data_IF_308462699225
#
_entry.id   IF_308462699225
#
_cell.length_a   1.000
_cell.length_b   1.000
_cell.length_c   1.000
_cell.angle_alpha   90.00
_cell.angle_beta   90.00
_cell.angle_gamma   90.00
#
_symmetry.space_group_name_H-M   'P 1'
#
loop_
_entity.id
_entity.type
_entity.pdbx_description
1 polymer ?
#
# COMPACT_ATOMS: atom_id res chain seq x y z
N UNK A 1 -8.57 14.17 6.75
CA UNK A 1 -8.95 12.71 6.53
C UNK A 1 -8.42 11.76 7.76
N UNK A 2 -9.20 10.67 8.62
CA UNK A 2 -8.88 9.46 8.99
C UNK A 2 -8.16 8.32 7.92
N UNK A 3 -6.65 8.41 8.12
CA UNK A 3 -6.32 7.40 7.57
C UNK A 3 -5.96 6.20 8.04
N UNK A 4 -6.39 5.08 7.59
CA UNK A 4 -5.56 3.65 8.22
C UNK A 4 -4.77 2.83 7.44
N UNK A 5 -3.37 2.84 8.01
CA UNK A 5 -2.49 1.73 6.99
C UNK A 5 -2.00 0.52 7.79
N UNK A 6 -2.00 -0.67 6.81
CA UNK A 6 -1.64 -1.87 7.29
C UNK A 6 0.01 -1.72 7.01
N UNK A 7 0.88 -2.31 7.90
CA UNK A 7 1.83 -1.71 8.17
C UNK A 7 2.80 -0.93 8.43
N UNK A 8 1.95 0.13 8.79
CA UNK A 8 2.40 1.26 9.22
C UNK A 8 4.30 1.86 9.84
N UNK A 9 4.66 0.83 10.21
CA UNK A 9 6.32 1.06 10.45
C UNK A 9 7.07 0.30 9.46
N UNK A 10 6.32 0.17 8.17
CA UNK A 10 7.36 -0.07 7.07
C UNK A 10 7.83 1.30 6.26
N UNK A 11 8.67 1.61 5.66
CA UNK A 11 9.49 2.79 5.50
C UNK A 11 9.05 4.02 4.85
N UNK A 12 7.83 3.40 3.40
CA UNK A 12 6.44 3.50 2.93
C UNK A 12 6.06 4.26 4.20
N UNK A 13 5.44 3.62 4.84
CA UNK A 13 4.36 3.62 5.69
C UNK A 13 4.38 4.84 6.17
N UNK A 14 5.93 5.27 6.82
CA UNK A 14 6.12 6.62 8.05
C UNK A 14 6.50 7.60 6.70
N UNK A 15 6.76 7.23 5.89
CA UNK A 15 6.69 8.53 5.21
C UNK A 15 5.59 8.94 4.71
N UNK A 16 4.56 8.43 4.17
CA UNK A 16 3.20 8.53 4.13
C UNK A 16 2.43 9.27 5.84
N UNK A 17 2.75 8.30 6.31
CA UNK A 17 2.25 8.96 7.83
C UNK A 17 2.77 10.06 8.39
N UNK A 18 4.09 10.60 8.41
CA UNK A 18 4.69 11.87 7.99
C UNK A 18 3.70 13.26 7.50
N UNK A 19 3.80 12.88 6.08
CA UNK A 19 2.71 13.66 4.88
C UNK A 19 1.66 14.29 5.22
N UNK A 20 1.24 12.99 5.55
CA UNK A 20 -0.53 13.09 5.96
C UNK A 20 -0.66 14.07 7.51
N UNK A 21 0.24 13.51 8.78
CA UNK A 21 0.12 14.05 9.86
C UNK A 21 0.45 15.97 10.15
N UNK A 22 1.75 16.20 8.91
CA UNK A 22 1.93 17.58 8.29
C UNK A 22 0.83 18.39 7.78
N UNK A 23 -0.35 17.91 7.15
CA UNK A 23 -1.49 18.49 6.68
C UNK A 23 -2.56 18.28 7.32
N UNK A 24 -2.48 17.88 8.86
CA UNK A 24 -3.47 17.89 9.15
C UNK A 24 -4.52 16.82 9.51
N UNK A 25 -3.84 15.59 8.25
CA UNK A 25 -4.68 14.11 8.42
C UNK A 25 -4.39 13.53 10.07
N UNK A 26 -5.36 12.37 9.85
CA UNK A 26 -5.34 11.31 10.96
C UNK A 26 -4.70 10.11 10.84
N UNK A 27 -3.82 9.75 10.27
CA UNK A 27 -3.25 9.03 10.01
C UNK A 27 -3.12 7.64 11.48
N UNK A 28 -3.49 6.43 11.12
CA UNK A 28 -3.33 5.33 11.99
C UNK A 28 -2.88 4.34 11.29
N UNK A 29 -1.42 3.86 11.95
CA UNK A 29 -0.72 2.65 11.44
C UNK A 29 -0.87 1.65 12.70
N UNK A 30 -1.45 0.78 11.90
CA UNK A 30 -1.55 -1.03 12.20
C UNK A 30 0.23 -1.41 12.42
N UNK A 31 0.30 -1.80 13.46
CA UNK A 31 1.54 -2.96 13.75
C UNK A 31 1.70 -4.02 14.45
N UNK A 32 2.28 -4.79 13.86
CA UNK A 32 2.19 -6.32 15.00
C UNK A 32 2.99 -6.16 16.19
N UNK A 33 4.06 -5.37 16.10
CA UNK A 33 5.06 -5.36 17.10
C UNK A 33 5.33 -4.19 17.91
N UNK A 34 4.80 -4.09 19.27
CA UNK A 34 4.75 -2.63 20.01
C UNK A 34 5.55 -1.89 20.17
N UNK A 35 7.12 -2.17 19.72
CA UNK A 35 8.04 -1.75 20.30
C UNK A 35 8.26 -0.63 18.81
N UNK A 36 7.20 -0.64 17.56
CA UNK A 36 6.88 0.54 17.04
C UNK A 36 6.25 1.52 17.36
N UNK A 37 5.70 1.60 18.04
CA UNK A 37 4.62 2.56 18.85
C UNK A 37 5.56 3.53 18.34
N UNK A 38 6.29 3.76 19.04
CA UNK A 38 7.14 4.95 19.10
C UNK A 38 7.56 5.95 18.20
N UNK A 39 7.72 4.88 16.99
CA UNK A 39 8.64 5.35 15.76
C UNK A 39 7.18 5.89 15.05
N UNK A 40 5.88 5.49 14.93
CA UNK A 40 4.87 5.77 14.66
C UNK A 40 4.50 7.24 15.14
N UNK A 41 4.44 7.17 16.39
CA UNK A 41 4.18 8.59 17.32
C UNK A 41 5.02 9.45 16.76
N UNK A 42 6.19 9.54 16.43
CA UNK A 42 7.26 10.50 16.19
C UNK A 42 7.04 11.03 14.50
N UNK A 43 6.20 9.99 13.93
CA UNK A 43 5.99 10.47 12.16
C UNK A 43 4.29 11.00 11.95
N UNK A 44 3.98 10.85 13.87
CA UNK A 44 2.33 11.70 13.49
C UNK A 44 1.57 10.77 13.91
N UNK A 45 1.91 9.93 13.54
CA UNK A 45 0.05 8.43 13.36
C UNK A 45 -0.12 8.25 15.02
N UNK A 46 -1.13 7.67 14.74
CA UNK A 46 -1.85 7.14 16.02
C UNK A 46 -1.81 5.37 15.54
N UNK A 47 -1.17 4.92 16.79
CA UNK A 47 -0.50 3.32 16.45
C UNK A 47 -1.75 2.31 17.11
N UNK A 48 -1.73 1.38 16.77
CA UNK A 48 -2.31 0.18 16.49
C UNK A 48 -1.87 -0.99 16.63
N UNK A 49 -1.91 -1.51 17.43
CA UNK A 49 -0.64 -2.89 17.75
C UNK A 49 -1.60 -4.02 17.54
N UNK A 50 -1.98 -4.54 16.68
CA UNK A 50 -2.72 -5.41 15.98
C UNK A 50 -1.72 -6.53 15.01
N UNK A 51 -1.52 -7.90 15.20
CA UNK A 51 -1.36 -9.01 13.83
C UNK A 51 -2.18 -9.38 13.22
N UNK A 52 -2.09 -8.61 11.90
CA UNK A 52 -3.13 -9.01 10.79
C UNK A 52 -2.99 -10.47 10.53
N UNK A 53 -1.50 -11.25 10.75
CA UNK A 53 -1.82 -12.77 10.44
C UNK A 53 -2.43 -13.33 11.45
N UNK A 54 -3.23 -13.03 12.09
CA UNK A 54 -3.70 -13.70 13.19
C UNK A 54 -5.09 -13.02 13.55
N UNK A 55 -5.26 -11.93 12.63
CA UNK A 55 -6.58 -11.37 13.37
C UNK A 55 -7.93 -11.63 12.47
N UNK A 56 -9.46 -11.43 12.72
CA UNK A 56 -10.42 -11.60 12.12
C UNK A 56 -10.36 -10.30 11.13
N UNK A 57 -11.85 -10.48 10.48
CA UNK A 57 -12.29 -9.33 9.92
C UNK A 57 -12.67 -8.32 10.48
N UNK A 58 -13.38 -8.57 11.87
CA UNK A 58 -14.22 -8.09 13.37
C UNK A 58 -13.00 -7.04 13.71
N UNK A 59 -12.24 -7.65 14.31
CA UNK A 59 -11.11 -7.04 15.02
C UNK A 59 -10.06 -5.96 14.28
N UNK A 60 -10.03 -6.14 12.74
CA UNK A 60 -9.76 -5.52 11.76
C UNK A 60 -11.13 -3.88 11.45
N UNK A 61 -12.17 -4.25 11.18
CA UNK A 61 -13.41 -3.37 11.36
C UNK A 61 -13.12 -2.49 12.43
N UNK A 62 -13.20 -3.31 13.75
CA UNK A 62 -13.12 -1.96 14.60
C UNK A 62 -12.15 -0.67 14.33
N UNK A 63 -10.72 -1.15 14.08
CA UNK A 63 -9.68 -0.58 13.79
C UNK A 63 -9.83 0.26 12.37
N UNK A 64 -10.66 -0.05 11.38
CA UNK A 64 -11.22 0.97 10.53
C UNK A 64 -12.61 1.47 10.24
N UNK A 65 -13.39 1.57 11.36
CA UNK A 65 -14.48 1.98 11.66
C UNK A 65 -14.22 3.49 11.56
N UNK A 66 -14.67 4.20 11.11
CA UNK A 66 -14.67 5.33 10.83
C UNK A 66 -13.48 6.10 10.19
N UNK A 67 -13.08 5.39 9.72
CA UNK A 67 -11.73 6.28 8.28
C UNK A 67 -12.41 6.64 7.09
N UNK A 68 -11.61 7.45 6.56
CA UNK A 68 -12.14 7.86 5.42
C UNK A 68 -11.12 6.72 4.11
N UNK A 69 -10.07 6.47 4.47
CA UNK A 69 -9.88 5.51 3.49
C UNK A 69 -9.41 4.07 4.05
N UNK A 70 -8.57 3.26 3.59
CA UNK A 70 -7.26 2.23 3.94
C UNK A 70 -5.94 2.54 3.24
N UNK A 71 -5.38 2.23 3.62
CA UNK A 71 -4.11 1.69 2.54
C UNK A 71 -3.16 0.62 2.79
N UNK A 72 -2.78 -0.08 1.98
CA UNK A 72 -2.39 -1.57 2.58
C UNK A 72 -1.09 -1.21 2.10
N UNK A 73 -0.02 -1.19 2.74
CA UNK A 73 1.53 -0.71 2.99
C UNK A 73 2.58 -2.08 3.51
N UNK A 74 1.77 -2.94 4.16
CA UNK A 74 2.49 -4.03 4.58
C UNK A 74 3.12 -5.15 3.47
N UNK A 75 3.99 -6.09 4.12
CA UNK A 75 4.89 -6.72 3.58
C UNK A 75 5.52 -7.69 4.07
N UNK A 76 5.89 -8.78 4.00
CA UNK A 76 6.46 -9.97 4.45
C UNK A 76 7.85 -9.89 4.89
N UNK A 77 8.75 -8.71 4.48
CA UNK A 77 10.30 -7.95 4.28
C UNK A 77 11.32 -8.91 3.33
N UNK A 78 12.17 -8.51 3.33
CA UNK A 78 13.34 -9.78 2.89
C UNK A 78 13.90 -10.49 3.97
N UNK A 79 14.12 -11.42 3.14
CA UNK A 79 14.46 -12.63 4.54
C UNK A 79 13.53 -13.36 4.94
N UNK A 80 11.61 -12.88 4.74
CA UNK A 80 10.51 -14.30 5.01
C UNK A 80 10.46 -14.87 3.94
N UNK A 81 10.14 -16.17 4.29
CA UNK A 81 9.86 -17.50 3.67
C UNK A 81 8.75 -17.48 2.85
N UNK A 82 8.43 -18.06 1.38
CA UNK A 82 7.55 -18.28 0.95
C UNK A 82 6.26 -18.20 1.72
N UNK A 83 5.72 -18.93 2.65
CA UNK A 83 4.37 -19.00 3.71
C UNK A 83 4.45 -17.50 3.74
N UNK A 84 4.75 -16.76 4.62
CA UNK A 84 4.87 -15.42 4.85
C UNK A 84 4.71 -14.39 3.45
N UNK A 85 5.04 -14.68 2.50
CA UNK A 85 4.25 -13.83 1.28
C UNK A 85 3.11 -13.92 1.07
N UNK A 86 2.41 -15.55 1.37
CA UNK A 86 0.73 -15.42 1.14
C UNK A 86 0.70 -15.05 2.22
N UNK A 87 0.59 -15.25 3.59
CA UNK A 87 0.12 -14.63 4.85
C UNK A 87 -0.51 -13.08 5.19
N UNK A 88 1.23 -12.63 4.45
CA UNK A 88 1.35 -11.01 4.80
C UNK A 88 0.82 -10.28 3.68
N UNK A 89 1.58 -10.55 2.36
CA UNK A 89 1.65 -10.22 0.94
C UNK A 89 -0.05 -10.25 0.17
N UNK A 90 -0.57 -10.87 0.30
CA UNK A 90 -1.81 -11.31 -0.01
C UNK A 90 -2.96 -11.29 1.04
N UNK A 91 -3.17 -12.52 2.09
CA UNK A 91 -4.37 -12.28 3.04
C UNK A 91 -4.38 -11.18 3.76
N UNK A 92 -3.02 -10.53 4.49
CA UNK A 92 -3.42 -9.51 5.07
C UNK A 92 -4.13 -8.17 4.04
N UNK A 93 -4.27 -8.21 2.85
CA UNK A 93 -4.27 -7.20 2.12
C UNK A 93 -6.00 -7.68 1.73
N UNK A 94 -6.41 -8.69 1.79
CA UNK A 94 -7.51 -9.30 1.31
C UNK A 94 -8.65 -9.01 2.72
N UNK A 95 -7.93 -9.35 3.75
CA UNK A 95 -8.48 -9.06 5.57
C UNK A 95 -8.93 -7.67 5.27
N UNK A 96 -7.51 -6.59 5.43
CA UNK A 96 -8.38 -4.75 5.00
C UNK A 96 -9.42 -4.63 4.39
N UNK A 97 -8.99 -4.99 3.15
CA UNK A 97 -10.41 -5.20 1.99
C UNK A 97 -11.99 -5.67 2.53
N UNK A 98 -11.64 -6.67 3.33
CA UNK A 98 -13.21 -6.82 3.64
C UNK A 98 -13.41 -6.41 4.78
N UNK A 99 -12.61 -5.86 5.90
CA UNK A 99 -12.87 -5.13 7.15
C UNK A 99 -12.96 -3.78 6.52
N UNK A 100 -12.78 -3.12 5.31
CA UNK A 100 -12.98 -2.13 4.71
C UNK A 100 -14.73 -2.03 4.66
N UNK A 101 -14.93 -3.07 3.60
CA UNK A 101 -16.40 -3.04 3.27
C UNK A 101 -17.10 -3.43 3.98
N UNK A 102 -16.93 -3.93 4.90
CA UNK A 102 -17.73 -4.52 6.31
C UNK A 102 -18.31 -2.93 6.89
N UNK A 103 -17.47 -1.99 7.16
CA UNK A 103 -17.60 -0.64 7.55
C UNK A 103 -17.97 0.02 7.23
N UNK A 104 -17.82 -0.15 5.69
CA UNK A 104 -18.69 1.23 4.29
C UNK A 104 -17.43 2.15 4.28
N UNK A 105 -16.32 1.49 4.70
CA UNK A 105 -14.78 2.05 4.01
C UNK A 105 -14.72 2.35 2.13
N UNK A 106 -14.94 3.23 1.20
CA UNK A 106 -14.74 2.06 0.05
C UNK A 106 -13.22 2.76 -0.71
N UNK A 107 -12.72 3.79 -0.18
CA UNK A 107 -11.12 4.20 -0.52
C UNK A 107 -10.10 3.38 0.09
N UNK A 108 -10.09 2.57 -0.37
CA UNK A 108 -8.77 1.36 -0.57
C UNK A 108 -7.41 1.94 -1.54
N UNK A 109 -6.78 2.05 -1.13
CA UNK A 109 -5.24 2.22 -2.20
C UNK A 109 -4.03 1.19 -1.39
N UNK A 110 -3.86 0.59 -2.47
CA UNK A 110 -2.89 -0.79 -2.46
C UNK A 110 -0.95 -0.59 -3.05
N UNK A 111 -0.52 -1.06 -2.05
CA UNK A 111 1.03 -1.30 -2.48
C UNK A 111 1.25 -2.30 -2.87
N UNK A 112 1.36 -2.81 -4.14
CA UNK A 112 1.88 -4.20 -4.95
C UNK A 112 3.36 -3.89 -5.11
N UNK A 113 3.45 -4.69 -6.60
CA UNK A 113 4.62 -5.20 -7.00
C UNK A 113 4.60 -4.73 -8.71
N UNK A 114 5.86 -3.98 -9.25
CA UNK A 114 5.98 -4.34 -10.70
C UNK A 114 6.51 -6.08 -10.87
N UNK A 115 5.43 -5.77 -12.28
CA UNK A 115 5.21 -7.51 -12.81
C UNK A 115 4.47 -8.21 -12.02
N UNK A 116 3.93 -7.97 -11.41
CA UNK A 116 3.18 -8.86 -10.36
C UNK A 116 2.25 -10.04 -11.36
N UNK A 117 2.19 -9.44 -12.21
CA UNK A 117 1.65 -10.63 -12.85
C UNK A 117 2.30 -11.31 -14.49
N UNK A 118 3.39 -11.24 -14.13
CA UNK A 118 4.26 -12.03 -14.81
C UNK A 118 5.03 -12.70 -14.29
N UNK A 119 4.88 -13.76 -13.19
CA UNK A 119 5.50 -14.57 -12.30
C UNK A 119 5.36 -15.84 -12.84
N UNK A 120 6.04 -16.73 -12.44
CA UNK A 120 6.00 -17.99 -12.74
C UNK A 120 5.23 -19.13 -11.67
N UNK A 121 3.78 -19.83 -11.78
CA UNK A 121 3.67 -20.02 -10.82
C UNK A 121 4.22 -21.50 -10.46
N UNK A 122 5.05 -22.15 -11.21
CA UNK A 122 5.53 -23.23 -11.14
C UNK A 122 6.99 -22.79 -10.13
N UNK A 123 7.20 -22.11 -9.86
CA UNK A 123 8.76 -21.86 -9.59
C UNK A 123 8.31 -21.69 -8.28
N UNK A 124 9.29 -22.69 -7.33
CA UNK A 124 9.38 -22.63 -5.86
C UNK A 124 10.57 -21.37 -5.35
N UNK A 125 11.00 -20.59 -5.98
CA UNK A 125 11.23 -19.18 -6.05
C UNK A 125 10.61 -18.10 -5.40
N UNK A 126 11.34 -17.66 -4.00
CA UNK A 126 10.44 -16.83 -2.64
C UNK A 126 9.87 -15.69 -3.53
N UNK A 127 10.98 -15.51 -4.82
CA UNK A 127 10.38 -13.89 -4.90
C UNK A 127 9.05 -14.41 -6.09
N UNK A 128 8.76 -15.30 -7.02
CA UNK A 128 8.41 -15.72 -8.01
C UNK A 128 6.78 -15.76 -6.90
N UNK A 129 6.66 -16.33 -5.72
CA UNK A 129 6.11 -16.83 -4.36
C UNK A 129 5.37 -15.39 -4.39
N UNK A 130 5.81 -14.53 -3.83
CA UNK A 130 5.77 -12.73 -3.62
C UNK A 130 5.11 -12.28 -4.78
N UNK A 131 5.34 -12.69 -6.08
CA UNK A 131 4.83 -11.77 -7.07
C UNK A 131 3.25 -12.38 -7.49
N UNK A 132 3.24 -13.82 -7.41
CA UNK A 132 2.22 -14.46 -7.14
C UNK A 132 0.98 -14.16 -6.29
N UNK A 133 1.11 -13.71 -4.89
CA UNK A 133 1.08 -13.27 -3.84
C UNK A 133 0.55 -12.05 -3.89
N UNK A 134 0.94 -10.98 -4.53
CA UNK A 134 0.78 -9.70 -5.15
C UNK A 134 0.11 -9.43 -5.74
N UNK A 135 -0.23 -10.84 -6.92
CA UNK A 135 -1.21 -10.55 -8.08
C UNK A 135 -2.64 -11.03 -7.77
N UNK A 136 -2.22 -12.16 -6.99
CA UNK A 136 -3.59 -12.38 -6.17
C UNK A 136 -4.53 -11.57 -5.19
N UNK A 137 -3.78 -11.18 -4.48
CA UNK A 137 -4.28 -9.83 -3.42
C UNK A 137 -5.01 -9.08 -5.12
N UNK A 138 -4.09 -8.32 -6.00
CA UNK A 138 -4.41 -7.17 -6.43
C UNK A 138 -5.75 -7.72 -7.08
N UNK A 139 -5.77 -8.98 -7.68
CA UNK A 139 -7.06 -9.58 -8.08
C UNK A 139 -8.15 -9.81 -7.08
N UNK A 140 -8.30 -10.02 -6.10
CA UNK A 140 -8.69 -10.13 -4.62
C UNK A 140 -9.33 -8.65 -4.84
N UNK A 141 -8.78 -7.22 -4.80
CA UNK A 141 -9.05 -6.04 -4.65
C UNK A 141 -9.99 -5.86 -5.80
N UNK A 142 -9.65 -5.73 -6.76
CA UNK A 142 -11.12 -5.47 -8.45
C UNK A 142 -11.71 -6.01 -7.82
N UNK A 143 -11.91 -7.69 -7.65
CA UNK A 143 -13.23 -7.47 -7.51
C UNK A 143 -14.33 -7.54 -6.69
N UNK A 144 -14.24 -6.61 -5.75
CA UNK A 144 -14.57 -5.93 -4.45
C UNK A 144 -15.33 -4.73 -4.86
N UNK A 145 -16.47 -4.68 -4.57
CA UNK A 145 -17.03 -3.19 -4.72
C UNK A 145 -16.52 -1.76 -3.60
N UNK A 146 -14.92 -1.69 -4.22
CA UNK A 146 -14.31 -0.51 -3.47
C UNK A 146 -13.60 0.27 -4.71
N UNK A 147 -13.76 1.93 -4.14
CA UNK A 147 -12.72 2.73 -4.79
C UNK A 147 -11.19 2.26 -4.67
N UNK A 148 -10.63 1.60 -5.42
CA UNK A 148 -9.64 1.07 -5.23
C UNK A 148 -8.42 1.72 -6.25
N UNK A 149 -7.58 1.74 -5.73
CA UNK A 149 -6.79 2.43 -6.61
C UNK A 149 -5.15 0.96 -6.25
N UNK A 150 -4.46 0.76 -7.44
CA UNK A 150 -3.14 -0.12 -7.11
C UNK A 150 -2.07 0.38 -7.67
N UNK A 151 -1.41 0.55 -6.62
CA UNK A 151 0.21 1.38 -7.12
C UNK A 151 1.30 -0.04 -6.89
N UNK A 152 2.07 -0.13 -8.10
CA UNK A 152 2.67 -1.21 -8.67
C UNK A 152 4.14 -0.52 -8.88
N UNK A 153 5.05 -0.31 -7.48
CA UNK A 153 6.34 0.41 -7.68
C UNK A 153 7.13 -0.39 -8.31
N UNK A 154 8.22 0.09 -8.80
CA UNK A 154 9.32 -0.60 -9.30
C UNK A 154 10.79 -0.76 -8.09
N UNK A 155 11.94 -1.01 -8.00
CA UNK A 155 13.02 -1.34 -7.00
C UNK A 155 12.81 -0.42 -6.12
N UNK A 156 12.05 -0.46 -5.13
CA UNK A 156 12.53 0.80 -3.74
C UNK A 156 14.14 0.67 -3.24
N UNK A 157 14.10 2.13 -3.72
CA UNK A 157 15.14 2.74 -2.56
C UNK A 157 14.93 3.81 -1.63
N UNK A 158 15.83 3.98 -0.78
CA UNK A 158 16.10 4.91 0.25
C UNK A 158 16.49 5.90 0.02
N UNK A 159 17.27 6.46 -1.16
CA UNK A 159 17.11 8.08 -1.59
C UNK A 159 16.31 8.87 -1.60
N UNK A 160 16.50 10.32 -1.30
CA UNK A 160 15.81 11.50 -1.27
C UNK A 160 14.73 11.48 -2.52
N UNK A 161 13.31 11.19 -2.02
CA UNK A 161 12.32 11.83 -3.11
C UNK A 161 12.86 12.58 -4.04
N UNK A 162 12.72 12.32 -5.52
CA UNK A 162 12.92 13.11 -6.85
C UNK A 162 11.24 14.07 -7.32
N UNK A 163 10.28 13.90 -6.48
CA UNK A 163 8.70 14.46 -7.13
C UNK A 163 8.72 14.11 -8.51
N UNK A 164 9.29 13.26 -9.01
CA UNK A 164 9.34 12.51 -10.39
C UNK A 164 9.31 11.43 -11.01
N UNK A 165 8.60 10.91 -11.67
CA UNK A 165 8.10 9.59 -12.37
C UNK A 165 8.11 9.24 -13.24
N UNK A 166 7.95 8.18 -13.80
CA UNK A 166 7.04 7.14 -14.87
C UNK A 166 6.32 6.45 -14.43
N UNK A 167 5.12 6.55 -14.81
CA UNK A 167 4.08 6.58 -14.49
C UNK A 167 3.17 5.66 -15.65
N UNK A 168 2.65 4.20 -15.98
CA UNK A 168 2.06 3.57 -16.91
C UNK A 168 1.04 2.56 -16.69
N UNK A 169 0.50 1.76 -17.00
CA UNK A 169 -0.25 0.38 -17.19
C UNK A 169 1.11 -0.75 -17.19
N UNK A 170 2.72 -0.16 -18.25
CA UNK A 170 3.79 -0.87 -17.87
C UNK A 170 4.78 0.28 -18.04
N UNK A 171 5.99 0.52 -17.25
CA UNK A 171 6.72 1.15 -17.08
C UNK A 171 8.17 0.40 -18.04
N UNK A 172 8.35 -0.52 -17.67
CA UNK A 172 9.68 -1.29 -17.78
C UNK A 172 10.36 -1.17 -16.51
N UNK A 173 11.18 -2.28 -16.40
CA UNK A 173 12.24 -1.75 -14.68
C UNK A 173 12.75 -0.86 -14.85
N UNK A 174 13.39 -0.29 -13.28
CA UNK A 174 13.31 0.81 -12.54
C UNK A 174 13.18 0.66 -11.48
N UNK A 175 13.80 1.73 -10.43
CA UNK A 175 13.82 1.99 -9.29
C UNK A 175 12.90 3.65 -9.01
N UNK A 176 12.55 3.15 -7.85
CA UNK A 176 11.99 4.92 -7.24
C UNK A 176 11.88 4.57 -5.59
N UNK A 177 12.79 6.03 -5.24
CA UNK A 177 12.62 6.39 -4.01
C UNK A 177 11.15 5.89 -2.99
N UNK A 178 11.36 5.16 -2.07
CA UNK A 178 9.66 5.37 -0.76
C UNK A 178 9.12 6.23 -0.45
N UNK A 179 9.66 7.37 -0.65
CA UNK A 179 9.55 8.57 -0.53
C UNK A 179 8.44 9.50 -1.50
N UNK A 180 8.99 8.96 -2.94
CA UNK A 180 8.33 9.51 -4.08
C UNK A 180 6.73 8.46 -3.97
N UNK A 181 7.06 7.30 -3.91
CA UNK A 181 5.97 5.96 -3.60
C UNK A 181 4.80 6.58 -2.29
N UNK A 182 5.62 7.60 -1.31
CA UNK A 182 4.20 7.72 -0.33
C UNK A 182 4.20 9.25 -0.70
N UNK A 183 4.49 10.00 -1.52
CA UNK A 183 4.35 11.31 -2.28
C UNK A 183 2.65 10.64 -3.17
N UNK A 184 2.97 9.71 -4.15
CA UNK A 184 1.62 8.80 -4.88
C UNK A 184 0.71 8.37 -4.16
N UNK A 185 1.09 7.45 -2.81
CA UNK A 185 -0.38 7.56 -1.59
C UNK A 185 -1.13 8.19 -1.47
N UNK A 186 -0.20 9.63 -1.12
CA UNK A 186 -0.83 10.77 -0.45
C UNK A 186 -1.58 11.22 -1.06
N UNK A 187 -1.32 11.89 -2.80
CA UNK A 187 -2.03 12.30 -3.87
C UNK A 187 -3.49 11.63 -4.46
N UNK A 188 -3.14 9.98 -4.29
CA UNK A 188 -3.90 9.56 -5.13
C UNK A 188 -5.55 9.20 -4.15
N UNK A 189 -4.94 9.58 -2.34
CA UNK A 189 -6.27 9.75 -1.37
C UNK A 189 -7.13 10.81 -2.06
N UNK A 190 -6.46 11.87 -1.91
CA UNK A 190 -7.24 13.30 -2.81
C UNK A 190 -7.66 12.86 -4.09
N UNK A 191 -7.37 12.15 -4.95
CA UNK A 191 -7.52 11.75 -5.80
C UNK A 191 -8.80 10.74 -6.29
N UNK A 192 -10.31 10.83 -5.97
CA UNK A 192 -11.35 10.28 -6.43
C UNK A 192 -11.15 9.38 -8.37
N UNK A 193 -10.73 10.20 -8.88
CA UNK A 193 -10.54 9.80 -10.19
C UNK A 193 -9.33 8.58 -10.14
N UNK A 194 -8.71 8.63 -9.85
CA UNK A 194 -7.95 6.95 -9.46
C UNK A 194 -8.64 5.74 -8.85
N UNK A 195 -9.94 5.92 -8.79
CA UNK A 195 -10.47 4.64 -8.07
C UNK A 195 -10.50 4.02 -9.95
N UNK A 196 -10.47 2.39 -9.48
CA UNK A 196 -10.09 1.40 -10.09
C UNK A 196 -9.52 1.30 -10.93
N UNK A 197 -8.03 2.40 -11.06
CA UNK A 197 -6.99 2.48 -11.51
C UNK A 197 -5.92 1.30 -10.86
N UNK A 198 -5.03 0.85 -11.69
CA UNK A 198 -3.99 0.18 -11.46
C UNK A 198 -2.86 0.57 -12.41
N UNK A 199 -1.66 1.11 -12.13
CA UNK A 199 -0.42 1.44 -12.66
C UNK A 199 0.97 0.78 -12.52
N UNK A 200 1.90 0.38 -13.04
CA UNK A 200 3.16 0.57 -12.56
C UNK A 200 4.16 1.91 -12.60
N UNK A 201 4.84 2.28 -11.35
CA UNK A 201 5.54 3.48 -11.33
C UNK A 201 6.89 2.97 -11.09
N UNK A 202 8.14 3.78 -11.86
CA UNK A 202 9.34 3.95 -11.31
C UNK A 202 10.07 5.42 -11.71
N UNK A 203 10.81 6.03 -11.03
CA UNK A 203 11.78 7.19 -11.31
C UNK A 203 12.26 7.54 -12.66
N UNK A 204 11.64 8.58 -12.68
CA UNK A 204 11.29 9.03 -14.24
C UNK A 204 10.88 11.07 -14.18
N UNK A 205 10.77 11.50 -15.12
CA UNK A 205 11.33 13.22 -15.63
C UNK A 205 9.63 14.02 -15.30
N UNK A 206 8.79 13.27 -15.26
CA UNK A 206 7.44 14.07 -14.98
C UNK A 206 7.08 14.09 -13.81
N UNK A 207 6.73 15.29 -13.41
CA UNK A 207 6.00 15.87 -11.73
C UNK A 207 4.95 14.67 -11.74
N UNK A 208 5.04 13.97 -10.41
CA UNK A 208 3.99 12.85 -9.60
C UNK A 208 2.45 13.62 -10.02
N UNK A 209 2.38 14.94 -9.60
CA UNK A 209 0.62 15.66 -9.92
C UNK A 209 0.50 15.45 -11.72
N UNK A 210 1.29 15.74 -12.34
CA UNK A 210 0.95 15.53 -13.93
C UNK A 210 1.17 14.22 -14.52
N UNK A 211 1.87 13.17 -13.37
CA UNK A 211 1.63 12.15 -14.20
C UNK A 211 0.54 11.22 -13.79
N UNK A 212 -0.04 11.91 -12.29
CA UNK A 212 -1.18 10.98 -12.29
C UNK A 212 -2.63 11.66 -12.73
N UNK A 213 -2.24 12.80 -13.12
CA UNK A 213 -3.34 13.35 -13.61
C UNK A 213 -3.69 12.90 -15.08
N UNK A 214 -2.54 12.15 -16.08
CA UNK A 214 -2.33 11.44 -17.09
C UNK A 214 -3.23 10.24 -16.87
N UNK A 215 -3.50 9.71 -15.45
CA UNK A 215 -4.31 8.56 -15.60
C UNK A 215 -5.60 8.55 -15.95
N UNK A 216 -6.24 10.01 -16.08
CA UNK A 216 -7.20 10.10 -15.83
C UNK A 216 -8.38 10.63 -17.22
N UNK A 217 -7.62 10.24 -18.16
CA UNK A 217 -7.73 11.15 -19.36
C UNK A 217 -8.47 9.95 -19.84
#
# INVERSE_FOLDING_TARGET
MRVVIAGGHGQIALHLERMLAARGDIPVGIVRNAAHVADLEQAGANAVVLDLEHSSVAQVAEVVTGADAVVFSAGAGPGSGAARKLTVDRDAAILLADAAAATGVRRYVMVSAYGADNYDPNSPEVYQVYLGAKSDADAAIRARDLDWTIVRPGGLTNTPGTGRVKLADSVGRGSIPREDVATILRDVLDLPSTAGRQFEVVGGTTPIPDALASLVV
#
